data_IF_868327195049
#
_entry.id   IF_868327195049
#
_cell.length_a   1.000
_cell.length_b   1.000
_cell.length_c   1.000
_cell.angle_alpha   90.00
_cell.angle_beta   90.00
_cell.angle_gamma   90.00
#
_symmetry.space_group_name_H-M   'P 1'
#
loop_
_entity.id
_entity.type
_entity.pdbx_description
1 polymer ?
#
# COMPACT_ATOMS: atom_id res chain seq x y z
N UNK A 1 -36.15 -4.99 17.91
CA UNK A 1 -35.09 -5.25 18.26
C UNK A 1 -34.19 -5.38 16.99
N UNK A 2 -33.56 -3.77 16.93
CA UNK A 2 -32.69 -3.53 16.07
C UNK A 2 -31.54 -4.00 16.18
N UNK A 3 -30.58 -5.08 15.41
CA UNK A 3 -29.45 -5.71 16.07
C UNK A 3 -28.43 -4.82 15.52
N UNK A 4 -27.69 -3.95 16.50
CA UNK A 4 -26.65 -2.86 15.98
C UNK A 4 -25.95 -3.88 15.39
N UNK A 5 -25.24 -3.55 13.80
CA UNK A 5 -24.00 -4.20 13.61
C UNK A 5 -22.87 -3.49 14.52
N UNK A 6 -22.38 -4.27 15.17
CA UNK A 6 -20.57 -3.28 15.77
C UNK A 6 -20.16 -3.67 14.52
N UNK A 7 -19.56 -2.36 14.10
CA UNK A 7 -18.04 -2.63 13.33
C UNK A 7 -16.81 -2.78 14.18
N UNK A 8 -16.23 -3.58 13.62
CA UNK A 8 -15.10 -3.71 14.33
C UNK A 8 -14.12 -2.97 15.16
N UNK A 9 -13.81 -1.93 14.64
CA UNK A 9 -13.04 -0.63 15.01
C UNK A 9 -13.56 -0.06 16.32
N UNK A 10 -14.87 -0.36 16.35
CA UNK A 10 -15.20 0.78 17.59
C UNK A 10 -14.98 -0.08 19.31
N UNK A 11 -14.85 -1.19 19.57
CA UNK A 11 -14.50 -1.77 20.83
C UNK A 11 -13.35 -2.15 21.45
N UNK A 12 -12.22 -2.18 20.33
CA UNK A 12 -10.93 -2.59 20.58
C UNK A 12 -9.85 -1.43 20.54
N UNK A 13 -10.03 -0.50 19.60
CA UNK A 13 -8.72 0.96 19.74
C UNK A 13 -9.06 1.58 20.85
N UNK A 14 -9.05 1.23 22.60
CA UNK A 14 -9.21 1.88 23.59
C UNK A 14 -7.43 2.03 24.02
N UNK A 15 -7.10 2.37 23.40
CA UNK A 15 -5.84 2.87 24.37
C UNK A 15 -4.49 1.73 24.34
N UNK A 16 -4.69 0.14 23.89
CA UNK A 16 -3.96 -0.97 23.95
C UNK A 16 -3.02 -1.62 22.59
N UNK A 17 -3.36 -0.84 21.60
CA UNK A 17 -2.75 -1.26 20.64
C UNK A 17 -1.44 0.22 20.21
N UNK A 18 -0.35 -0.14 21.72
CA UNK A 18 0.78 0.54 21.54
C UNK A 18 1.58 -0.51 22.22
N UNK A 19 1.44 -1.72 22.56
CA UNK A 19 2.66 -2.49 23.55
C UNK A 19 1.58 -3.79 23.32
N UNK A 20 2.25 -4.85 22.56
CA UNK A 20 2.29 -6.45 22.68
C UNK A 20 1.44 -6.68 21.59
N UNK A 21 1.14 -7.33 20.48
CA UNK A 21 1.37 -9.55 20.90
C UNK A 21 1.94 -10.27 19.81
N UNK A 22 2.45 -11.18 20.01
CA UNK A 22 2.96 -12.33 19.00
C UNK A 22 2.01 -12.66 18.72
N UNK A 23 2.26 -12.81 17.14
CA UNK A 23 2.38 -14.37 16.58
C UNK A 23 2.24 -14.29 14.92
N UNK A 24 2.92 -14.74 14.09
CA UNK A 24 2.43 -14.71 12.86
C UNK A 24 0.72 -15.11 12.05
N UNK A 25 0.16 -14.43 11.45
CA UNK A 25 -1.16 -14.74 10.61
C UNK A 25 -0.60 -15.76 9.42
N UNK A 26 -1.15 -17.01 10.29
CA UNK A 26 -1.10 -17.99 9.07
C UNK A 26 -1.40 -17.87 7.55
N UNK A 27 -1.00 -17.19 6.51
CA UNK A 27 -1.81 -17.35 5.29
C UNK A 27 -1.33 -18.83 4.94
N UNK A 28 -2.15 -19.63 4.39
CA UNK A 28 -2.08 -20.84 3.85
C UNK A 28 -3.01 -21.29 2.71
N UNK A 29 -3.13 -19.77 2.03
CA UNK A 29 -4.26 -20.16 0.89
C UNK A 29 -3.72 -19.47 -0.09
N UNK A 30 -3.36 -18.15 -0.88
CA UNK A 30 -2.81 -17.66 -2.31
C UNK A 30 -1.31 -18.50 -2.57
N UNK A 31 -0.50 -19.23 -1.03
CA UNK A 31 0.17 -19.24 -1.66
C UNK A 31 0.48 -20.55 -2.52
N UNK A 32 -0.67 -21.33 -2.21
CA UNK A 32 -0.84 -23.03 -2.53
C UNK A 32 -1.04 -22.75 -4.36
N UNK A 33 -1.77 -21.66 -4.83
CA UNK A 33 -2.27 -21.61 -6.26
C UNK A 33 -0.66 -21.41 -6.99
N UNK A 34 0.05 -20.27 -6.43
CA UNK A 34 0.99 -20.01 -6.96
C UNK A 34 2.11 -20.44 -6.99
N UNK A 35 2.41 -21.88 -6.24
CA UNK A 35 3.55 -22.87 -6.15
C UNK A 35 3.00 -23.73 -7.73
N UNK A 36 1.78 -23.64 -7.91
CA UNK A 36 1.71 -24.68 -8.84
C UNK A 36 1.43 -24.41 -10.04
N UNK A 37 1.70 -22.82 -10.49
CA UNK A 37 1.81 -22.14 -11.75
C UNK A 37 3.62 -22.07 -11.88
N UNK A 38 4.35 -21.93 -10.90
CA UNK A 38 5.79 -21.40 -10.99
C UNK A 38 6.42 -22.92 -11.71
N UNK A 39 5.85 -23.79 -11.73
CA UNK A 39 6.78 -25.06 -12.11
C UNK A 39 7.02 -25.18 -13.77
N UNK A 40 6.07 -24.24 -14.14
CA UNK A 40 5.27 -24.64 -16.21
C UNK A 40 5.73 -23.48 -16.66
N UNK A 41 6.71 -23.11 -16.38
CA UNK A 41 7.73 -22.13 -17.98
C UNK A 41 8.98 -22.24 -18.27
N UNK A 42 9.38 -23.75 -18.40
CA UNK A 42 10.36 -23.34 -19.56
C UNK A 42 10.23 -23.11 -20.75
N UNK A 43 10.34 -22.35 -21.15
CA UNK A 43 10.55 -21.46 -22.55
C UNK A 43 11.62 -21.97 -23.31
N UNK A 44 11.43 -22.76 -24.17
CA UNK A 44 12.22 -22.96 -25.19
C UNK A 44 11.72 -21.82 -26.54
N UNK A 45 13.05 -20.82 -26.38
CA UNK A 45 13.44 -20.00 -27.50
C UNK A 45 12.60 -20.44 -29.10
N UNK A 46 11.65 -19.62 -29.15
CA UNK A 46 11.29 -19.76 -30.76
C UNK A 46 11.65 -18.38 -31.90
N UNK A 47 11.88 -18.67 -33.19
CA UNK A 47 12.58 -17.49 -33.70
C UNK A 47 11.58 -16.38 -34.69
N UNK A 48 12.32 -15.19 -34.63
CA UNK A 48 11.87 -14.26 -35.65
C UNK A 48 10.96 -14.10 -36.42
N UNK A 49 10.36 -12.45 -37.40
CA UNK A 49 9.89 -12.52 -38.34
C UNK A 49 8.11 -11.76 -37.90
N UNK A 50 8.06 -11.06 -38.14
CA UNK A 50 8.31 -9.77 -38.93
C UNK A 50 7.20 -8.70 -38.83
N UNK A 51 7.79 -7.83 -39.25
CA UNK A 51 7.08 -6.18 -39.01
C UNK A 51 5.56 -5.87 -39.80
N UNK A 52 5.02 -5.25 -39.12
CA UNK A 52 4.15 -4.50 -39.85
C UNK A 52 3.98 -3.27 -39.64
N UNK A 53 3.75 -2.31 -40.19
CA UNK A 53 3.60 -0.97 -40.12
C UNK A 53 2.22 -0.30 -40.31
N UNK A 54 1.69 0.63 -38.99
CA UNK A 54 0.79 1.88 -39.42
C UNK A 54 -0.29 1.89 -38.51
N UNK A 55 -0.14 2.59 -37.65
CA UNK A 55 -1.28 3.54 -37.39
C UNK A 55 -2.70 3.67 -36.62
N UNK A 56 -2.93 4.37 -35.71
CA UNK A 56 -2.36 5.71 -35.33
C UNK A 56 -2.34 5.79 -33.62
N UNK A 57 -1.53 6.81 -33.39
CA UNK A 57 -1.29 7.08 -32.26
C UNK A 57 -2.54 8.13 -31.60
N UNK A 58 -3.26 7.80 -30.33
CA UNK A 58 -3.77 8.16 -29.55
C UNK A 58 -3.02 8.83 -28.45
N UNK A 59 -2.80 10.47 -28.42
CA UNK A 59 -2.85 10.87 -27.27
C UNK A 59 -4.13 10.79 -26.70
N UNK A 60 -3.53 10.60 -24.87
CA UNK A 60 -4.43 10.61 -23.88
C UNK A 60 -3.80 11.24 -22.87
N UNK A 61 -3.30 12.87 -23.27
CA UNK A 61 -3.35 13.69 -22.51
C UNK A 61 -4.87 13.83 -22.02
N UNK A 62 -4.83 14.24 -20.61
CA UNK A 62 -5.76 15.14 -20.38
C UNK A 62 -7.77 14.23 -20.72
N UNK A 63 -7.30 13.24 -19.43
CA UNK A 63 -8.47 13.09 -18.75
C UNK A 63 -9.53 13.71 -17.77
N UNK A 64 -10.28 15.00 -17.92
CA UNK A 64 -10.85 15.62 -17.59
C UNK A 64 -11.43 15.51 -15.80
N UNK A 65 -11.35 16.28 -14.79
CA UNK A 65 -11.58 15.90 -13.19
C UNK A 65 -12.99 16.08 -13.35
N UNK A 66 -13.46 14.87 -13.02
CA UNK A 66 -14.93 14.82 -11.75
C UNK A 66 -14.91 16.31 -11.09
N UNK A 67 -15.64 17.03 -10.94
CA UNK A 67 -15.60 17.84 -10.19
C UNK A 67 -16.65 17.66 -9.25
N UNK A 68 -16.46 17.87 -7.88
CA UNK A 68 -17.61 17.30 -6.85
C UNK A 68 -18.55 17.44 -7.37
N UNK A 69 -19.82 16.94 -7.53
CA UNK A 69 -21.23 16.77 -7.81
C UNK A 69 -22.20 17.79 -6.55
N UNK A 70 -21.77 19.08 -6.28
CA UNK A 70 -22.43 19.65 -5.65
C UNK A 70 -22.34 21.27 -5.44
N UNK A 71 -22.72 21.81 -5.89
CA UNK A 71 -22.36 23.51 -5.91
C UNK A 71 -22.98 24.19 -4.94
N UNK A 72 -21.80 24.22 -3.51
CA UNK A 72 -22.52 25.04 -2.42
C UNK A 72 -21.20 25.87 -2.26
N UNK A 73 -20.82 26.81 -1.81
CA UNK A 73 -19.85 27.97 -1.28
C UNK A 73 -19.62 27.25 -0.46
N UNK A 74 -18.00 27.57 -0.17
CA UNK A 74 -17.38 27.35 0.89
C UNK A 74 -17.72 27.74 2.24
N UNK A 75 -17.86 26.93 2.92
CA UNK A 75 -18.30 26.96 4.11
C UNK A 75 -16.90 26.75 4.81
N UNK A 76 -16.52 27.60 6.37
CA UNK A 76 -15.60 27.39 6.99
C UNK A 76 -15.29 25.99 7.82
N UNK A 77 -15.66 24.77 7.46
CA UNK A 77 -16.39 24.21 8.22
C UNK A 77 -15.25 22.51 8.13
N UNK A 78 -14.07 22.30 6.81
CA UNK A 78 -13.86 21.31 6.93
C UNK A 78 -12.12 21.84 7.78
N UNK A 79 -12.62 22.04 9.40
CA UNK A 79 -11.24 22.00 10.17
C UNK A 79 -9.83 20.77 9.72
N UNK A 80 -9.11 20.68 9.06
CA UNK A 80 -7.83 19.62 9.38
C UNK A 80 -7.15 19.74 10.83
N UNK A 81 -6.65 18.52 11.08
CA UNK A 81 -6.15 18.17 12.05
C UNK A 81 -4.30 18.51 12.06
N UNK A 82 -3.78 19.73 12.41
CA UNK A 82 -2.18 19.42 12.35
C UNK A 82 -2.06 18.74 13.43
N UNK A 83 -0.70 17.71 12.82
CA UNK A 83 -0.39 17.15 13.41
C UNK A 83 0.75 17.80 14.59
N UNK A 84 1.13 17.53 15.61
CA UNK A 84 2.30 18.47 16.43
C UNK A 84 3.76 18.15 16.05
N UNK A 85 4.35 18.46 15.32
CA UNK A 85 6.13 18.67 14.65
C UNK A 85 5.71 17.95 13.38
N UNK A 86 4.65 17.75 12.63
CA UNK A 86 4.74 17.55 11.39
C UNK A 86 3.80 18.47 10.62
N UNK A 87 4.33 18.71 9.55
CA UNK A 87 3.69 19.47 8.03
C UNK A 87 2.55 18.39 7.60
N UNK A 88 1.96 17.06 7.98
CA UNK A 88 1.02 16.38 7.47
C UNK A 88 -0.30 16.79 8.03
N UNK A 89 -1.30 17.47 7.21
CA UNK A 89 -2.40 17.72 7.76
C UNK A 89 -3.49 16.87 7.43
N UNK A 90 -4.08 16.08 8.31
CA UNK A 90 -5.20 15.11 7.92
C UNK A 90 -6.75 15.65 8.28
N UNK A 91 -7.46 15.34 6.89
CA UNK A 91 -8.88 15.80 6.52
C UNK A 91 -9.72 14.91 6.50
N UNK A 92 -10.85 14.85 7.43
CA UNK A 92 -11.84 13.85 7.24
C UNK A 92 -12.97 14.61 6.29
N UNK A 93 -13.30 14.17 5.29
CA UNK A 93 -14.14 14.68 4.20
C UNK A 93 -15.70 14.48 4.54
N UNK A 94 -16.53 15.00 3.87
CA UNK A 94 -17.97 14.31 3.79
C UNK A 94 -17.96 12.88 3.19
N UNK A 95 -18.46 12.66 4.47
CA UNK A 95 -19.19 10.96 3.87
C UNK A 95 -20.51 10.70 3.02
N UNK A 96 -20.72 9.61 1.95
CA UNK A 96 -21.93 9.80 1.64
C UNK A 96 -22.84 8.51 2.20
N UNK A 97 -23.87 8.78 2.79
CA UNK A 97 -24.88 7.93 3.28
C UNK A 97 -24.50 7.11 4.82
N UNK A 98 -25.23 6.50 5.04
CA UNK A 98 -25.04 6.00 6.63
C UNK A 98 -23.83 4.45 6.77
N UNK A 99 -23.58 4.02 5.57
CA UNK A 99 -22.76 2.75 5.76
C UNK A 99 -21.10 3.80 5.93
N UNK A 100 -21.28 4.32 5.05
CA UNK A 100 -19.53 5.34 4.84
C UNK A 100 -19.18 6.42 5.90
N UNK A 101 -20.24 6.54 6.63
CA UNK A 101 -20.43 7.69 7.81
C UNK A 101 -20.13 6.77 9.02
N UNK A 102 -20.36 5.29 8.90
CA UNK A 102 -20.04 4.63 9.89
C UNK A 102 -18.03 4.36 9.61
N UNK A 103 -17.74 4.15 8.12
CA UNK A 103 -16.60 3.74 8.08
C UNK A 103 -15.79 4.95 8.96
N UNK A 104 -15.93 6.01 7.99
CA UNK A 104 -15.15 7.08 9.14
C UNK A 104 -15.03 7.92 9.87
N UNK A 105 -16.54 7.79 10.93
CA UNK A 105 -16.44 7.60 12.48
C UNK A 105 -15.18 6.55 12.97
N UNK A 106 -15.29 5.69 12.66
CA UNK A 106 -14.60 4.37 13.16
C UNK A 106 -13.21 4.55 12.97
N UNK A 107 -12.56 5.23 11.44
CA UNK A 107 -11.07 5.60 11.16
C UNK A 107 -10.96 6.51 11.76
N UNK A 108 -12.21 7.53 12.33
CA UNK A 108 -11.19 9.00 13.27
C UNK A 108 -11.39 8.62 14.54
N UNK A 109 -11.96 7.34 14.80
CA UNK A 109 -12.11 6.94 16.31
C UNK A 109 -10.90 5.90 16.66
N UNK A 110 -10.25 5.61 15.81
CA UNK A 110 -9.34 4.77 15.62
C UNK A 110 -7.84 5.45 15.44
N UNK A 111 -7.88 6.89 15.24
CA UNK A 111 -6.42 7.49 15.06
C UNK A 111 -5.39 7.09 13.90
N UNK A 112 -5.57 6.01 13.85
CA UNK A 112 -4.73 5.07 12.68
C UNK A 112 -3.80 6.01 12.03
N UNK A 113 -4.75 7.04 11.21
CA UNK A 113 -3.75 8.45 10.24
C UNK A 113 -3.21 9.36 10.79
N UNK A 114 -3.69 9.51 11.74
CA UNK A 114 -3.35 10.38 13.11
C UNK A 114 -2.07 10.15 13.69
N UNK A 115 -1.66 8.39 14.10
CA UNK A 115 -0.66 7.97 14.27
C UNK A 115 0.72 7.56 13.51
N UNK A 116 -0.17 7.16 12.09
CA UNK A 116 1.05 7.40 10.97
C UNK A 116 1.49 8.69 10.61
N UNK A 117 0.65 9.93 10.55
CA UNK A 117 1.29 11.07 10.52
C UNK A 117 1.86 11.90 11.58
N UNK A 118 2.15 11.35 12.63
CA UNK A 118 2.49 11.64 13.63
C UNK A 118 3.99 10.64 14.02
N UNK A 119 4.06 9.52 13.06
CA UNK A 119 5.17 8.93 13.18
C UNK A 119 6.06 9.60 11.97
N UNK A 120 5.71 9.53 10.95
CA UNK A 120 5.94 10.05 9.30
C UNK A 120 6.45 11.67 9.89
N UNK A 121 5.80 12.20 10.55
CA UNK A 121 6.04 13.16 11.61
C UNK A 121 7.27 13.86 12.10
N UNK A 122 7.80 12.63 12.55
CA UNK A 122 8.89 12.46 13.52
C UNK A 122 10.51 12.06 12.56
N UNK A 123 9.75 11.44 11.28
CA UNK A 123 10.72 11.10 10.21
C UNK A 123 11.60 11.72 9.35
N UNK A 124 10.31 12.78 8.83
CA UNK A 124 10.25 13.60 7.65
C UNK A 124 10.12 15.14 7.74
N UNK A 125 11.41 15.70 7.42
CA UNK A 125 11.22 17.28 7.29
C UNK A 125 10.84 17.56 6.00
N UNK A 126 8.64 18.07 6.19
CA UNK A 126 8.37 18.51 4.95
C UNK A 126 8.89 19.82 4.72
N UNK A 127 8.48 20.40 3.89
CA UNK A 127 8.83 21.99 3.48
C UNK A 127 7.51 22.68 3.72
N UNK A 128 6.10 22.42 2.98
CA UNK A 128 5.44 22.72 3.63
C UNK A 128 4.09 21.53 3.68
N UNK A 129 2.80 22.33 3.90
CA UNK A 129 2.21 21.00 4.28
C UNK A 129 1.55 20.52 3.23
N UNK A 130 1.30 19.02 3.18
CA UNK A 130 0.90 17.67 2.90
C UNK A 130 -0.48 17.24 3.49
N UNK A 131 -1.57 17.68 2.62
CA UNK A 131 -2.70 17.12 3.21
C UNK A 131 -2.82 15.60 2.88
N UNK A 132 -3.30 14.58 3.93
CA UNK A 132 -4.18 13.66 3.70
C UNK A 132 -5.46 13.76 3.62
N UNK A 133 -6.13 13.93 2.99
CA UNK A 133 -7.41 13.62 2.89
C UNK A 133 -8.33 12.53 2.98
N UNK A 134 -8.98 12.16 3.92
CA UNK A 134 -10.43 10.91 3.09
C UNK A 134 -11.39 11.63 3.32
N UNK A 135 -11.74 10.86 2.04
CA UNK A 135 -13.57 11.26 1.71
C UNK A 135 -13.99 10.66 0.38
N UNK A 136 -15.13 10.41 0.05
CA UNK A 136 -15.58 9.70 -0.92
C UNK A 136 -15.04 10.48 -2.28
N UNK A 137 -14.78 9.50 -3.22
CA UNK A 137 -14.26 9.57 -4.69
C UNK A 137 -15.00 8.77 -5.38
N UNK A 138 -15.94 8.19 -5.63
CA UNK A 138 -17.31 7.82 -6.09
C UNK A 138 -16.35 6.39 -6.68
N UNK A 139 -15.23 5.89 -6.28
CA UNK A 139 -15.09 4.45 -6.70
C UNK A 139 -13.87 4.45 -5.69
N UNK A 140 -13.12 3.05 -5.59
CA UNK A 140 -12.28 2.94 -4.45
C UNK A 140 -11.06 3.04 -5.13
N UNK A 141 -10.23 3.94 -4.56
CA UNK A 141 -8.88 5.14 -4.93
C UNK A 141 -8.15 4.96 -3.86
N UNK A 142 -7.30 5.42 -3.96
CA UNK A 142 -6.03 5.88 -3.34
C UNK A 142 -5.04 7.16 -4.61
N UNK A 143 -5.08 8.16 -4.58
CA UNK A 143 -4.15 9.42 -5.43
C UNK A 143 -3.44 10.15 -4.52
N UNK A 144 -1.72 10.87 -5.19
CA UNK A 144 -1.49 11.77 -4.98
C UNK A 144 -1.77 12.80 -6.03
N UNK A 145 -2.65 14.07 -5.45
CA UNK A 145 -2.80 15.25 -6.66
C UNK A 145 -1.27 16.21 -6.48
N UNK A 146 -0.76 16.15 -7.27
CA UNK A 146 0.40 17.56 -7.04
C UNK A 146 0.19 18.74 -6.79
N UNK A 147 -0.97 19.16 -7.33
CA UNK A 147 -1.74 20.78 -7.61
C UNK A 147 -1.78 21.14 -6.49
N UNK A 148 -2.54 20.41 -4.86
CA UNK A 148 -3.01 20.39 -4.90
C UNK A 148 -2.48 20.19 -3.38
N UNK A 149 -1.23 19.18 -3.49
CA UNK A 149 -0.35 18.50 -2.19
C UNK A 149 -0.96 17.95 -1.48
N UNK A 150 -1.76 17.25 -1.84
CA UNK A 150 -2.92 16.28 -1.54
C UNK A 150 -3.02 14.58 -1.88
N UNK A 151 -2.87 14.02 -0.70
CA UNK A 151 -3.26 12.52 -0.94
C UNK A 151 -4.50 12.75 -0.31
N UNK A 152 -5.17 12.01 -1.14
CA UNK A 152 -6.58 11.43 -1.09
C UNK A 152 -6.29 9.65 -1.24
N UNK A 153 -7.28 9.60 0.09
CA UNK A 153 -7.76 7.81 0.44
C UNK A 153 -9.22 8.17 0.12
N UNK A 154 -9.95 7.16 -0.50
CA UNK A 154 -11.70 6.93 -0.53
C UNK A 154 -11.70 6.08 0.86
N UNK A 155 -12.82 6.68 0.91
CA UNK A 155 -13.91 5.63 1.98
C UNK A 155 -14.14 4.80 1.41
N UNK A 156 -14.61 4.57 0.20
CA UNK A 156 -15.21 3.45 -0.48
C UNK A 156 -13.46 2.53 -0.69
N UNK A 157 -12.11 2.45 -0.90
CA UNK A 157 -11.29 2.03 -0.67
C UNK A 157 -11.18 1.12 0.57
N UNK A 158 -11.53 1.96 1.30
CA UNK A 158 -11.12 1.50 3.14
C UNK A 158 -12.52 0.59 3.43
N UNK A 159 -13.13 1.07 2.65
CA UNK A 159 -14.72 0.00 2.77
C UNK A 159 -14.22 -1.36 2.43
N UNK A 160 -13.70 -1.24 1.09
CA UNK A 160 -13.36 -2.49 0.18
C UNK A 160 -12.02 -3.22 1.17
N UNK A 161 -11.19 -2.24 1.80
CA UNK A 161 -10.17 -3.34 2.72
C UNK A 161 -11.32 -4.02 3.89
N UNK A 162 -12.04 -3.25 4.39
CA UNK A 162 -12.69 -3.77 5.37
C UNK A 162 -13.48 -5.20 5.37
N UNK A 163 -13.95 -5.33 4.15
CA UNK A 163 -14.84 -6.33 3.33
C UNK A 163 -13.37 -7.42 3.02
N UNK A 164 -12.36 -7.27 2.59
CA UNK A 164 -11.78 -7.71 2.17
C UNK A 164 -11.06 -8.89 3.64
N UNK A 165 -10.76 -8.41 4.66
CA UNK A 165 -10.41 -8.78 5.72
C UNK A 165 -11.14 -9.38 6.52
N UNK A 166 -12.80 -9.15 6.81
CA UNK A 166 -13.58 -9.94 6.96
C UNK A 166 -13.94 -11.01 6.06
N UNK A 167 -13.53 -10.82 5.05
CA UNK A 167 -13.74 -12.44 4.59
C UNK A 167 -12.64 -13.34 4.50
N UNK A 168 -12.04 -13.13 5.54
CA UNK A 168 -10.58 -13.94 5.73
C UNK A 168 -11.10 -14.94 6.71
N UNK A 169 -11.22 -15.96 6.20
CA UNK A 169 -11.33 -17.10 7.49
C UNK A 169 -10.11 -17.43 7.88
N UNK A 170 -10.41 -17.80 9.79
CA UNK A 170 -9.32 -18.16 10.56
C UNK A 170 -8.11 -16.98 11.24
N UNK A 171 -8.27 -16.23 10.48
CA UNK A 171 -7.65 -14.87 11.16
C UNK A 171 -8.50 -14.38 12.81
N UNK A 172 -8.31 -14.36 13.76
CA UNK A 172 -9.05 -13.72 14.60
C UNK A 172 -9.25 -11.96 14.43
N UNK A 173 -9.83 -10.77 15.47
CA UNK A 173 -10.46 -10.05 14.98
C UNK A 173 -9.42 -8.85 15.50
N UNK A 174 -8.30 -9.33 15.70
CA UNK A 174 -7.32 -8.67 16.66
C UNK A 174 -5.87 -8.54 15.26
N UNK A 175 -6.32 -10.00 14.54
CA UNK A 175 -5.05 -10.07 13.53
C UNK A 175 -5.92 -9.50 11.93
N UNK A 176 -7.57 -9.34 12.08
CA UNK A 176 -8.04 -8.82 10.79
C UNK A 176 -7.65 -7.27 10.72
N UNK A 177 -8.10 -6.85 12.26
CA UNK A 177 -7.53 -5.33 12.57
C UNK A 177 -6.20 -4.81 11.66
N UNK A 178 -4.93 -5.56 12.33
CA UNK A 178 -3.86 -5.43 11.93
C UNK A 178 -4.05 -5.25 10.68
N UNK A 179 -4.30 -6.33 9.49
CA UNK A 179 -4.12 -6.85 8.61
C UNK A 179 -5.04 -5.04 7.47
N UNK A 180 -5.96 -4.58 8.16
CA UNK A 180 -6.73 -3.76 7.64
C UNK A 180 -5.80 -2.40 7.70
N UNK A 181 -4.77 -2.50 8.52
CA UNK A 181 -4.25 -1.07 9.10
C UNK A 181 -2.62 -1.28 8.22
N UNK A 182 -1.89 -2.24 7.79
CA UNK A 182 -1.03 -2.79 6.71
C UNK A 182 -1.29 -2.67 5.64
N UNK A 183 -2.60 -3.26 5.21
CA UNK A 183 -3.19 -2.67 3.42
C UNK A 183 -3.64 -1.02 3.56
N UNK A 184 -4.13 -0.32 4.68
CA UNK A 184 -4.29 0.94 4.98
C UNK A 184 -2.73 1.97 4.64
N UNK A 185 -1.95 1.42 5.35
CA UNK A 185 -0.74 2.10 5.54
C UNK A 185 -0.25 1.69 4.34
N UNK A 186 -0.03 0.76 3.86
CA UNK A 186 0.74 0.57 2.09
C UNK A 186 0.43 0.82 1.30
N UNK A 187 -0.54 1.72 0.89
CA UNK A 187 -1.48 2.37 -0.48
C UNK A 187 -1.28 3.67 0.27
N UNK A 188 -1.59 4.15 1.59
CA UNK A 188 -1.23 5.28 2.28
C UNK A 188 0.55 6.10 1.78
N UNK A 189 1.30 5.04 1.89
CA UNK A 189 2.67 4.78 1.95
C UNK A 189 3.18 5.41 0.46
N UNK A 190 2.92 4.08 -0.25
CA UNK A 190 2.86 4.33 -1.41
C UNK A 190 2.51 5.95 -2.13
N UNK A 191 1.46 6.21 -1.88
CA UNK A 191 0.98 7.88 -2.27
C UNK A 191 1.81 8.98 -1.88
N UNK A 192 2.34 8.51 -0.35
CA UNK A 192 3.50 9.10 0.19
C UNK A 192 4.73 9.36 -1.00
N UNK A 193 4.58 8.01 -1.48
CA UNK A 193 5.89 7.84 -2.48
C UNK A 193 6.16 8.85 -3.22
N UNK A 194 4.63 8.70 -4.22
CA UNK A 194 4.90 9.81 -5.15
C UNK A 194 5.03 11.69 -4.87
N UNK A 195 4.27 12.06 -3.46
CA UNK A 195 4.31 12.77 -2.77
C UNK A 195 5.87 13.44 -2.74
N UNK A 196 6.48 12.44 -2.24
CA UNK A 196 7.59 12.46 -1.65
C UNK A 196 9.01 13.13 -2.51
N UNK A 197 8.60 11.72 -3.56
CA UNK A 197 9.43 12.48 -5.24
C UNK A 197 8.85 13.81 -5.93
N UNK A 198 7.84 14.24 -5.68
CA UNK A 198 7.37 15.48 -6.17
C UNK A 198 7.79 17.03 -5.69
N UNK A 199 7.40 16.57 -4.00
CA UNK A 199 7.64 17.78 -3.13
C UNK A 199 9.22 17.88 -3.39
N UNK A 200 10.15 16.79 -3.06
CA UNK A 200 11.41 16.94 -2.92
C UNK A 200 12.13 17.24 -5.00
N UNK A 201 11.62 16.92 -5.64
CA UNK A 201 12.42 17.40 -7.11
C UNK A 201 13.36 15.79 -7.06
N UNK A 202 12.87 14.38 -6.28
CA UNK A 202 13.90 13.64 -6.05
C UNK A 202 14.23 13.27 -7.60
N UNK A 203 15.37 13.03 -7.71
CA UNK A 203 15.92 12.05 -9.20
C UNK A 203 15.69 10.63 -9.16
N UNK A 204 13.95 10.08 -10.20
CA UNK A 204 14.23 9.02 -10.21
C UNK A 204 14.64 8.26 -11.54
N UNK A 205 15.17 7.33 -11.60
CA UNK A 205 15.26 6.64 -12.89
C UNK A 205 14.85 5.20 -13.54
N UNK A 206 13.71 4.49 -12.27
CA UNK A 206 12.81 3.48 -12.21
C UNK A 206 11.31 3.92 -12.69
N UNK A 207 10.71 3.35 -12.77
CA UNK A 207 8.76 3.62 -12.84
C UNK A 207 8.56 4.05 -11.75
N UNK A 208 7.97 5.22 -12.19
CA UNK A 208 7.67 5.93 -10.86
C UNK A 208 6.62 5.07 -9.67
N UNK A 209 5.80 4.08 -9.92
CA UNK A 209 4.88 3.09 -9.68
C UNK A 209 6.10 2.79 -8.65
N UNK A 210 6.74 1.68 -8.98
CA UNK A 210 7.80 0.90 -8.69
C UNK A 210 8.70 1.38 -7.58
N UNK A 211 9.07 2.42 -7.99
CA UNK A 211 9.63 3.20 -6.48
C UNK A 211 8.66 3.80 -5.83
N UNK A 212 7.19 4.45 -6.27
CA UNK A 212 6.28 4.43 -4.86
C UNK A 212 6.04 3.21 -4.03
N UNK A 213 6.13 2.08 -4.57
CA UNK A 213 6.83 0.78 -4.35
C UNK A 213 7.41 0.72 -3.10
N UNK A 214 8.52 0.52 -3.39
CA UNK A 214 10.00 0.80 -2.80
C UNK A 214 10.17 1.43 -1.48
N UNK A 215 9.87 2.55 -1.97
CA UNK A 215 9.60 3.80 -0.50
C UNK A 215 8.33 3.02 0.44
N UNK A 216 7.49 2.73 0.48
CA UNK A 216 6.40 1.90 1.14
C UNK A 216 7.37 1.02 1.74
N UNK A 217 7.91 0.41 0.90
CA UNK A 217 8.70 -0.97 1.58
C UNK A 217 9.51 -0.58 2.59
N UNK A 218 10.48 0.49 2.03
CA UNK A 218 11.63 0.96 3.13
C UNK A 218 11.34 1.74 4.00
N UNK A 219 10.21 2.36 4.14
CA UNK A 219 9.44 3.30 5.32
C UNK A 219 9.02 2.13 6.23
N UNK A 220 8.16 1.26 5.99
CA UNK A 220 7.57 0.37 6.65
C UNK A 220 8.80 -0.53 7.24
N UNK A 221 9.89 -1.50 6.33
CA UNK A 221 10.81 -2.09 6.90
C UNK A 221 11.93 -1.34 8.26
N UNK A 222 11.99 0.35 7.75
CA UNK A 222 12.77 0.81 8.71
C UNK A 222 12.27 1.45 9.89
N UNK A 223 11.08 1.27 9.59
CA UNK A 223 10.50 2.61 11.07
C UNK A 223 9.26 1.89 11.56
N UNK A 224 8.51 0.86 10.94
CA UNK A 224 7.53 0.27 11.62
C UNK A 224 8.38 -0.44 12.95
N UNK A 225 6.64 -1.02 13.75
CA UNK A 225 6.94 -2.21 14.60
C UNK A 225 7.90 -1.69 15.79
N UNK A 226 8.14 -2.57 17.01
CA UNK A 226 8.81 -2.61 17.68
C UNK A 226 9.88 -3.50 17.34
N UNK A 227 10.02 -3.93 16.30
CA UNK A 227 10.97 -5.00 15.80
C UNK A 227 10.79 -5.51 14.48
N UNK A 228 12.16 -5.89 13.99
CA UNK A 228 11.69 -6.36 12.05
C UNK A 228 11.07 -7.37 12.14
N UNK A 229 10.31 -8.28 12.65
CA UNK A 229 9.58 -9.11 12.04
C UNK A 229 8.15 -8.71 11.87
N UNK A 230 7.57 -7.19 13.29
CA UNK A 230 6.73 -6.55 12.80
C UNK A 230 6.55 -6.18 11.44
N UNK A 231 7.78 -5.49 11.59
CA UNK A 231 7.88 -4.23 10.15
C UNK A 231 8.26 -5.53 8.49
N UNK A 232 8.44 -6.16 8.82
CA UNK A 232 8.58 -7.63 7.96
C UNK A 232 7.26 -8.00 7.51
N UNK A 233 6.29 -8.69 8.45
CA UNK A 233 4.42 -8.86 8.76
C UNK A 233 4.04 -8.00 8.25
N UNK A 234 3.87 -6.62 8.23
CA UNK A 234 3.53 -5.59 7.93
C UNK A 234 3.02 -5.92 6.44
N UNK A 235 4.75 -5.81 5.86
CA UNK A 235 5.21 -5.69 4.25
C UNK A 235 4.23 -6.94 3.53
N UNK A 236 4.26 -8.11 4.45
CA UNK A 236 4.22 -9.36 3.93
C UNK A 236 2.61 -9.24 3.51
N UNK A 237 2.01 -8.86 4.32
CA UNK A 237 0.22 -8.52 4.58
C UNK A 237 -0.22 -7.73 3.58
N UNK A 238 0.24 -6.82 3.57
CA UNK A 238 -0.06 -5.92 2.99
C UNK A 238 0.12 -5.85 1.29
N UNK A 239 1.56 -6.94 0.98
CA UNK A 239 1.80 -7.61 -0.25
C UNK A 239 0.75 -8.34 -0.96
N UNK A 240 0.13 -9.17 -0.04
CA UNK A 240 -0.97 -10.49 -0.62
C UNK A 240 -2.14 -9.87 -1.51
N UNK A 241 -2.23 -8.75 -0.95
CA UNK A 241 -3.27 -8.07 -1.68
C UNK A 241 -3.14 -8.14 -3.06
N UNK A 242 -2.09 -7.74 -3.53
CA UNK A 242 -1.81 -8.13 -5.02
C UNK A 242 -1.93 -9.56 -5.93
N UNK A 243 -1.54 -10.47 -5.31
CA UNK A 243 -2.02 -11.44 -5.24
C UNK A 243 -3.42 -12.47 -5.02
N UNK A 244 -4.34 -11.97 -4.37
CA UNK A 244 -5.42 -12.40 -3.44
C UNK A 244 -6.22 -12.57 -4.84
N UNK A 245 -6.94 -11.81 -5.62
CA UNK A 245 -7.32 -12.27 -6.74
C UNK A 245 -6.55 -12.83 -8.16
N UNK A 246 -5.64 -13.14 -8.52
CA UNK A 246 -4.40 -13.39 -8.99
C UNK A 246 -4.57 -15.22 -9.22
N UNK A 247 -5.62 -15.99 -10.09
CA UNK A 247 -5.50 -16.71 -10.54
C UNK A 247 -4.63 -16.75 -12.47
N UNK A 248 -3.50 -17.71 -12.19
CA UNK A 248 -2.79 -18.18 -13.25
C UNK A 248 -3.51 -19.21 -14.30
N UNK A 249 -4.24 -19.63 -13.79
CA UNK A 249 -5.36 -20.68 -14.62
C UNK A 249 -6.25 -20.22 -15.45
N UNK A 250 -6.91 -19.15 -14.99
CA UNK A 250 -7.89 -18.52 -15.43
C UNK A 250 -7.06 -16.94 -16.43
N UNK A 251 -6.27 -16.38 -15.74
CA UNK A 251 -5.88 -15.30 -16.05
C UNK A 251 -5.41 -15.27 -18.02
N UNK A 252 -5.76 -14.46 -18.95
CA UNK A 252 -5.65 -14.48 -20.51
C UNK A 252 -4.50 -13.50 -20.05
N UNK A 253 -2.89 -13.65 -21.27
CA UNK A 253 -2.51 -12.33 -21.12
C UNK A 253 -2.88 -10.93 -22.01
N UNK A 254 -4.21 -10.96 -22.23
CA UNK A 254 -4.80 -10.06 -23.10
C UNK A 254 -5.55 -8.96 -21.84
N UNK A 255 -5.64 -9.23 -20.10
CA UNK A 255 -5.90 -9.45 -19.25
C UNK A 255 -4.98 -8.62 -18.54
N UNK A 256 -3.57 -8.91 -18.42
CA UNK A 256 -2.35 -8.56 -18.19
C UNK A 256 -1.96 -6.83 -18.91
N UNK A 257 -1.61 -6.00 -17.97
CA UNK A 257 -1.15 -4.70 -18.41
C UNK A 257 -0.31 -4.70 -18.55
N UNK A 258 0.73 -5.04 -19.91
CA UNK A 258 2.07 -5.11 -20.23
C UNK A 258 2.26 -3.77 -20.17
N UNK A 259 1.48 -2.84 -20.48
CA UNK A 259 1.68 -1.29 -20.96
C UNK A 259 1.70 -0.29 -20.00
N UNK A 260 0.65 -1.01 -19.12
CA UNK A 260 0.47 0.04 -17.89
C UNK A 260 1.46 0.80 -17.03
N UNK A 261 1.29 1.73 -16.67
CA UNK A 261 2.27 2.37 -15.39
C UNK A 261 3.14 1.38 -14.38
N UNK A 262 1.99 0.88 -14.04
CA UNK A 262 2.01 -0.38 -12.55
C UNK A 262 3.00 -1.39 -13.50
N UNK A 263 3.82 -1.89 -12.05
CA UNK A 263 4.37 -3.46 -12.93
C UNK A 263 3.26 -4.21 -12.10
N UNK A 264 3.61 -5.43 -13.27
CA UNK A 264 2.34 -6.53 -12.81
C UNK A 264 2.16 -6.96 -11.59
N UNK A 265 0.47 -6.74 -10.93
CA UNK A 265 0.44 -7.42 -9.13
C UNK A 265 1.34 -8.44 -8.67
N UNK A 266 1.41 -9.60 -9.58
CA UNK A 266 1.61 -10.79 -9.08
C UNK A 266 3.51 -10.04 -9.33
N UNK A 267 4.34 -9.18 -10.06
CA UNK A 267 5.64 -8.87 -9.97
C UNK A 267 5.82 -7.88 -8.98
N UNK A 268 4.62 -7.24 -8.35
CA UNK A 268 4.97 -6.23 -6.99
C UNK A 268 4.75 -6.84 -5.73
N UNK A 269 4.05 -7.86 -5.54
CA UNK A 269 3.98 -9.25 -4.67
C UNK A 269 5.34 -9.70 -4.67
N UNK A 270 5.89 -10.07 -5.52
CA UNK A 270 7.05 -10.61 -5.47
C UNK A 270 8.42 -9.37 -5.55
N UNK A 271 8.21 -8.65 -5.43
CA UNK A 271 9.42 -7.65 -4.95
C UNK A 271 9.15 -7.44 -3.86
N UNK A 272 8.40 -7.21 -3.24
CA UNK A 272 7.89 -7.21 -1.40
C UNK A 272 8.47 -7.81 -1.15
N UNK A 273 8.03 -9.46 -1.48
CA UNK A 273 8.50 -10.57 -0.73
C UNK A 273 10.31 -10.47 -0.53
N UNK A 274 11.25 -10.29 -1.73
CA UNK A 274 12.06 -10.07 -2.28
C UNK A 274 12.79 -9.00 -1.06
N UNK A 275 12.37 -7.63 -0.79
CA UNK A 275 12.70 -6.37 0.07
C UNK A 275 12.66 -7.14 1.21
N UNK A 276 11.44 -7.85 1.95
CA UNK A 276 11.26 -8.10 2.77
C UNK A 276 12.77 -9.10 3.28
N UNK A 277 12.41 -10.24 2.35
CA UNK A 277 13.92 -11.37 2.89
C UNK A 277 15.22 -10.53 2.69
N UNK A 278 15.09 -9.66 2.04
CA UNK A 278 16.90 -8.95 1.96
C UNK A 278 16.89 -8.12 3.20
N UNK A 279 16.07 -7.76 3.62
CA UNK A 279 15.86 -6.87 4.77
C UNK A 279 16.28 -8.03 6.07
N UNK A 280 15.74 -8.91 6.55
CA UNK A 280 15.48 -9.67 7.51
C UNK A 280 15.17 -11.00 7.10
N UNK A 281 15.97 -12.21 6.58
CA UNK A 281 15.44 -13.37 6.14
C UNK A 281 14.79 -14.40 7.17
N UNK A 282 15.42 -14.12 8.64
CA UNK A 282 14.80 -14.81 9.83
C UNK A 282 13.34 -14.44 9.64
N UNK A 283 12.88 -13.06 10.01
CA UNK A 283 11.77 -12.52 10.21
C UNK A 283 10.70 -12.48 8.71
N UNK A 284 11.54 -12.73 7.30
CA UNK A 284 10.16 -12.94 6.31
C UNK A 284 10.04 -13.98 6.59
N UNK A 285 10.58 -15.45 6.34
CA UNK A 285 10.89 -16.86 6.64
C UNK A 285 9.46 -17.00 8.18
N UNK A 286 9.77 -16.67 9.17
CA UNK A 286 8.55 -16.39 10.06
C UNK A 286 7.38 -16.00 10.09
N UNK A 287 7.53 -14.84 9.20
CA UNK A 287 6.16 -14.11 8.71
C UNK A 287 5.55 -14.73 7.63
N UNK A 288 6.00 -15.91 6.87
CA UNK A 288 5.37 -15.97 5.89
C UNK A 288 4.95 -17.65 5.93
N UNK A 289 5.51 -18.07 7.25
CA UNK A 289 5.12 -19.65 7.42
C UNK A 289 6.10 -20.51 6.43
N UNK A 290 6.78 -20.32 5.66
CA UNK A 290 7.16 -21.32 4.80
C UNK A 290 8.64 -20.73 4.35
N UNK A 291 9.54 -22.22 3.61
CA UNK A 291 10.59 -21.87 3.14
C UNK A 291 10.65 -20.87 1.94
N UNK A 292 11.90 -19.36 1.93
CA UNK A 292 11.63 -18.86 0.58
C UNK A 292 11.98 -19.17 -0.51
N UNK A 293 12.49 -20.69 -0.90
CA UNK A 293 12.70 -21.24 -1.87
C UNK A 293 11.29 -22.00 -2.24
N UNK A 294 10.06 -21.90 -1.88
CA UNK A 294 9.20 -22.49 -2.19
C UNK A 294 8.22 -21.24 -3.26
N UNK A 295 9.12 -20.20 -3.04
CA UNK A 295 8.55 -18.62 -3.03
C UNK A 295 9.22 -18.36 -4.59
N UNK A 296 10.43 -18.02 -4.08
CA UNK A 296 11.36 -16.87 -4.79
C UNK A 296 12.37 -18.52 -5.74
N UNK A 297 13.10 -17.78 -6.81
CA UNK A 297 13.71 -18.27 -7.47
C UNK A 297 15.58 -18.41 -7.05
N UNK A 298 16.45 -19.35 -6.92
CA UNK A 298 17.75 -19.09 -6.31
C UNK A 298 18.29 -17.69 -6.85
N UNK A 299 18.38 -17.16 -7.62
CA UNK A 299 18.94 -16.16 -8.21
C UNK A 299 18.48 -14.60 -7.78
N UNK A 300 16.91 -14.68 -7.33
CA UNK A 300 16.38 -13.92 -6.46
C UNK A 300 16.63 -13.84 -4.62
N UNK A 301 16.73 -15.07 -4.21
CA UNK A 301 16.89 -14.90 -2.90
C UNK A 301 18.62 -14.92 -2.77
N UNK A 302 19.76 -15.26 -3.58
CA UNK A 302 21.01 -14.95 -3.50
C UNK A 302 21.06 -13.47 -3.57
N UNK A 303 20.60 -12.53 -4.14
CA UNK A 303 20.53 -10.73 -4.66
C UNK A 303 19.38 -10.14 -3.97
N UNK A 304 18.86 -10.71 -2.79
CA UNK A 304 17.63 -10.36 -1.77
C UNK A 304 18.51 -8.88 -1.22
N UNK A 305 19.80 -9.56 -0.98
CA UNK A 305 20.37 -8.47 0.26
C UNK A 305 20.96 -7.45 0.13
N UNK A 306 21.53 -7.79 -1.52
CA UNK A 306 21.94 -6.37 -2.08
C UNK A 306 20.79 -6.02 -2.53
N UNK A 307 19.64 -6.28 -3.39
CA UNK A 307 18.60 -4.96 -3.55
C UNK A 307 17.93 -4.67 -2.51
N UNK A 308 17.95 -4.88 -1.32
CA UNK A 308 17.20 -3.94 -0.24
C UNK A 308 18.96 -3.10 -0.07
N UNK A 309 20.33 -3.95 0.06
CA UNK A 309 21.18 -2.70 0.68
C UNK A 309 21.27 -1.15 -0.14
N UNK A 310 20.95 -1.70 -1.75
CA UNK A 310 21.26 -0.47 -2.61
C UNK A 310 19.80 0.06 -2.69
N UNK A 311 18.61 -0.02 -2.40
CA UNK A 311 17.08 0.53 -2.40
C UNK A 311 17.60 1.50 -0.99
N UNK A 312 17.95 0.61 0.39
CA UNK A 312 18.18 1.43 1.60
C UNK A 312 19.00 2.90 1.47
N UNK A 313 20.32 2.38 0.59
CA UNK A 313 21.65 3.50 0.27
C UNK A 313 20.88 4.37 -0.65
N UNK A 314 19.98 3.99 -1.84
CA UNK A 314 19.72 5.14 -2.46
C UNK A 314 18.81 6.05 -1.85
N UNK A 315 17.60 5.78 -0.79
CA UNK A 315 16.67 6.77 -0.44
C UNK A 315 17.32 7.33 0.79
N UNK A 316 18.39 6.69 1.52
CA UNK A 316 18.93 7.31 2.45
C UNK A 316 19.75 8.55 2.11
N UNK A 317 20.51 8.50 0.96
CA UNK A 317 21.10 9.21 -0.34
C UNK A 317 20.34 10.89 -0.73
N UNK A 318 18.74 9.96 -1.00
CA UNK A 318 17.63 10.87 -1.93
C UNK A 318 17.30 11.89 -0.59
N UNK A 319 16.74 11.62 0.75
CA UNK A 319 16.15 11.69 1.61
C UNK A 319 17.11 12.61 2.52
N UNK A 320 18.69 12.43 2.53
CA UNK A 320 19.34 12.53 3.59
C UNK A 320 19.00 14.33 4.33
N UNK A 321 18.54 14.78 3.75
CA UNK A 321 18.65 15.98 3.95
C UNK A 321 17.30 16.84 4.40
N UNK A 322 16.08 15.68 4.07
CA UNK A 322 14.76 15.73 4.30
C UNK A 322 14.65 15.01 5.63
N UNK A 323 15.13 13.96 5.95
CA UNK A 323 15.28 13.22 7.35
C UNK A 323 15.44 13.94 8.71
N UNK A 324 15.03 13.91 9.31
CA UNK A 324 15.20 14.49 11.01
C UNK A 324 16.01 14.00 12.01
#
# INVERSE_FOLDING_TARGET
MKKRRAGIITPFITAFIIILFFRPALFAGAFDYIQKAGGALNAEAAPGSQTSENAPLANAAQGGKPACPGGHVHGPQCGGHKIENSNLVIIYGKAGGEEYEVIKNEIKESQIFETLAQHLGLQIKLPAELKLKLCMAGEENAYYDSEKKEILISYELLRYFEKLVESQQGLSEDEKAELFVDLAFFVTLHELGHALIDIFDLPITGKEEDVADQLAAWIILKTFGDDDHQAVLALINASEWFVAEFDAGQIKAEDLEFAGSHSLDPQRFYNMITWAYGFNPNAATAALGSDIEELLPEERIEFAEAEFERMDKSFMTLLEKYLK
#
